data_IF_205206731607
#
_entry.id   IF_205206731607
#
_cell.length_a   1.000
_cell.length_b   1.000
_cell.length_c   1.000
_cell.angle_alpha   90.00
_cell.angle_beta   90.00
_cell.angle_gamma   90.00
#
_symmetry.space_group_name_H-M   'P 1'
#
loop_
_entity.id
_entity.type
_entity.pdbx_description
1 polymer ?
2 non-polymer ?
3 water ?
#
# COMPACT_ATOMS: atom_id res chain seq x y z
N UNK A 1 -2.35 -14.84 -13.84
CA UNK A 1 -3.59 -14.26 -13.31
C UNK A 1 -3.30 -12.87 -12.76
N UNK A 2 -3.90 -11.84 -13.36
CA UNK A 2 -3.70 -10.50 -12.83
C UNK A 2 -4.43 -10.38 -11.50
N UNK A 3 -3.80 -9.68 -10.56
CA UNK A 3 -4.38 -9.44 -9.25
C UNK A 3 -5.04 -8.07 -9.14
N UNK A 4 -4.66 -7.12 -9.98
CA UNK A 4 -5.23 -5.80 -9.98
C UNK A 4 -4.18 -4.73 -9.73
N UNK A 5 -4.65 -3.49 -9.65
CA UNK A 5 -3.78 -2.34 -9.54
C UNK A 5 -4.36 -1.37 -8.52
N UNK A 6 -3.48 -0.66 -7.82
CA UNK A 6 -3.88 0.22 -6.74
C UNK A 6 -3.31 1.61 -6.96
N UNK A 7 -4.14 2.62 -6.70
CA UNK A 7 -3.74 4.01 -6.82
C UNK A 7 -3.67 4.62 -5.43
N UNK A 8 -2.52 5.20 -5.09
CA UNK A 8 -2.40 5.93 -3.84
C UNK A 8 -1.45 7.11 -4.03
N UNK A 9 -1.60 8.09 -3.15
CA UNK A 9 -0.72 9.24 -3.11
C UNK A 9 0.17 9.18 -1.88
N UNK A 10 1.34 9.79 -2.02
CA UNK A 10 2.36 9.84 -0.98
C UNK A 10 2.76 11.28 -0.79
N UNK A 11 2.90 11.68 0.46
CA UNK A 11 3.30 13.03 0.81
C UNK A 11 4.18 12.95 2.04
N UNK A 12 5.33 13.60 1.99
CA UNK A 12 6.22 13.68 3.13
C UNK A 12 6.51 15.13 3.48
N UNK A 13 6.28 15.48 4.75
CA UNK A 13 6.57 16.80 5.31
C UNK A 13 7.85 16.67 6.13
N UNK A 14 8.99 17.13 5.61
CA UNK A 14 10.26 16.91 6.33
C UNK A 14 10.32 17.55 7.71
N UNK A 15 9.85 18.79 7.87
CA UNK A 15 9.99 19.46 9.16
C UNK A 15 9.22 18.72 10.26
N UNK A 16 8.01 18.26 9.95
CA UNK A 16 7.18 17.59 10.94
C UNK A 16 7.38 16.08 11.00
N UNK A 17 8.18 15.51 10.09
CA UNK A 17 8.27 14.06 9.97
C UNK A 17 6.90 13.44 9.81
N UNK A 18 6.11 13.94 8.86
CA UNK A 18 4.73 13.52 8.67
C UNK A 18 4.60 12.88 7.29
N UNK A 19 4.17 11.62 7.28
CA UNK A 19 4.04 10.85 6.05
C UNK A 19 2.58 10.53 5.84
N UNK A 20 2.02 10.98 4.72
CA UNK A 20 0.60 10.79 4.45
C UNK A 20 0.43 9.93 3.21
N UNK A 21 -0.30 8.83 3.37
CA UNK A 21 -0.71 7.95 2.29
C UNK A 21 -2.22 8.07 2.14
N UNK A 22 -2.68 8.49 0.96
CA UNK A 22 -4.10 8.43 0.63
C UNK A 22 -4.33 7.25 -0.30
N UNK A 23 -5.13 6.29 0.16
CA UNK A 23 -5.61 5.22 -0.71
C UNK A 23 -6.71 5.83 -1.58
N UNK A 24 -6.45 5.93 -2.87
CA UNK A 24 -7.38 6.60 -3.77
C UNK A 24 -8.44 5.62 -4.29
N UNK A 25 -8.01 4.61 -5.04
CA UNK A 25 -8.92 3.63 -5.62
C UNK A 25 -8.07 2.46 -6.12
N UNK A 26 -8.75 1.37 -6.45
CA UNK A 26 -8.13 0.22 -7.08
C UNK A 26 -8.97 -0.15 -8.30
N UNK A 27 -8.37 -0.87 -9.23
CA UNK A 27 -9.10 -1.28 -10.43
C UNK A 27 -8.71 -2.69 -10.84
N UNK A 28 -9.65 -3.37 -11.50
CA UNK A 28 -9.42 -4.67 -12.12
C UNK A 28 -8.85 -5.66 -11.11
N UNK A 29 -9.41 -5.63 -9.91
CA UNK A 29 -8.98 -6.53 -8.86
C UNK A 29 -9.39 -7.95 -9.18
N UNK A 30 -8.63 -8.90 -8.64
CA UNK A 30 -8.98 -10.30 -8.77
C UNK A 30 -10.31 -10.57 -8.08
N UNK A 31 -11.12 -11.40 -8.72
CA UNK A 31 -12.35 -11.90 -8.14
C UNK A 31 -12.00 -12.95 -7.09
N UNK A 32 -12.45 -12.75 -5.86
CA UNK A 32 -12.06 -13.59 -4.73
C UNK A 32 -13.18 -14.45 -4.17
N UNK A 33 -14.43 -14.16 -4.50
CA UNK A 33 -15.57 -14.89 -3.97
C UNK A 33 -16.15 -15.77 -5.07
N UNK A 34 -16.18 -17.08 -4.81
CA UNK A 34 -16.94 -17.98 -5.67
C UNK A 34 -18.37 -17.49 -5.72
N UNK A 35 -18.90 -17.36 -6.93
CA UNK A 35 -20.26 -16.92 -7.14
C UNK A 35 -20.46 -15.43 -7.04
N UNK A 36 -19.41 -14.66 -6.75
CA UNK A 36 -19.53 -13.22 -6.70
C UNK A 36 -18.29 -12.53 -7.22
N UNK A 37 -17.95 -11.39 -6.61
CA UNK A 37 -16.81 -10.59 -7.03
C UNK A 37 -15.78 -10.56 -5.90
N UNK A 38 -15.54 -9.39 -5.33
CA UNK A 38 -14.69 -9.26 -4.16
C UNK A 38 -15.27 -8.16 -3.28
N UNK A 39 -14.79 -8.11 -2.02
CA UNK A 39 -15.20 -7.12 -1.03
C UNK A 39 -13.96 -6.37 -0.54
N UNK A 40 -13.34 -5.57 -1.39
CA UNK A 40 -11.99 -5.10 -1.07
C UNK A 40 -11.92 -4.05 0.04
N UNK A 41 -10.90 -4.20 0.89
CA UNK A 41 -10.38 -3.10 1.68
C UNK A 41 -8.87 -3.15 1.59
N UNK A 42 -8.24 -2.09 2.09
CA UNK A 42 -6.81 -1.87 1.90
C UNK A 42 -6.17 -1.64 3.26
N UNK A 43 -5.13 -2.41 3.55
CA UNK A 43 -4.33 -2.26 4.74
C UNK A 43 -3.06 -1.49 4.40
N UNK A 44 -2.57 -0.71 5.35
CA UNK A 44 -1.27 -0.05 5.21
C UNK A 44 -0.46 -0.37 6.45
N UNK A 45 0.69 -1.03 6.26
CA UNK A 45 1.62 -1.34 7.34
C UNK A 45 2.88 -0.49 7.16
N UNK A 46 3.30 0.19 8.22
CA UNK A 46 4.59 0.87 8.25
C UNK A 46 5.60 -0.06 8.92
N UNK A 47 6.60 -0.49 8.16
CA UNK A 47 7.55 -1.50 8.60
C UNK A 47 8.95 -0.90 8.73
N UNK A 48 9.77 -1.56 9.55
CA UNK A 48 11.18 -1.20 9.71
C UNK A 48 11.93 -2.44 10.17
N UNK A 49 12.62 -3.10 9.23
CA UNK A 49 13.46 -4.27 9.51
C UNK A 49 12.63 -5.42 10.11
N UNK A 50 11.66 -5.87 9.33
CA UNK A 50 10.80 -6.97 9.72
C UNK A 50 9.66 -6.57 10.63
N UNK A 51 9.92 -5.63 11.53
CA UNK A 51 8.94 -5.25 12.54
C UNK A 51 7.92 -4.28 11.96
N UNK A 52 6.67 -4.39 12.42
CA UNK A 52 5.64 -3.44 12.06
C UNK A 52 5.56 -2.36 13.12
N UNK A 53 5.64 -1.10 12.69
CA UNK A 53 5.53 0.04 13.57
C UNK A 53 4.10 0.51 13.77
N UNK A 54 3.24 0.35 12.76
CA UNK A 54 1.89 0.89 12.83
C UNK A 54 1.09 0.36 11.66
N UNK A 55 -0.22 0.23 11.86
CA UNK A 55 -1.11 -0.28 10.82
C UNK A 55 -2.33 0.63 10.68
N UNK A 56 -2.86 0.69 9.46
CA UNK A 56 -4.09 1.41 9.17
C UNK A 56 -4.90 0.61 8.16
N UNK A 57 -6.16 0.97 7.98
CA UNK A 57 -6.98 0.25 7.02
C UNK A 57 -8.15 1.10 6.57
N UNK A 58 -8.51 0.92 5.30
CA UNK A 58 -9.68 1.58 4.74
C UNK A 58 -10.97 0.92 5.22
N UNK A 59 -12.07 1.57 4.88
CA UNK A 59 -13.36 0.92 4.96
C UNK A 59 -13.45 -0.15 3.87
N UNK A 60 -14.53 -0.91 3.94
CA UNK A 60 -14.78 -2.02 3.03
C UNK A 60 -15.78 -1.55 1.99
N UNK A 61 -15.50 -1.86 0.73
CA UNK A 61 -16.46 -1.68 -0.35
C UNK A 61 -16.88 -3.07 -0.80
N UNK A 62 -18.15 -3.38 -0.68
CA UNK A 62 -18.60 -4.73 -0.96
C UNK A 62 -18.96 -4.88 -2.44
N UNK A 63 -18.70 -6.08 -2.96
CA UNK A 63 -19.11 -6.47 -4.30
C UNK A 63 -18.57 -5.52 -5.38
N UNK A 64 -17.26 -5.30 -5.39
CA UNK A 64 -16.68 -4.54 -6.49
C UNK A 64 -15.24 -4.97 -6.72
N UNK A 65 -14.83 -4.90 -7.99
CA UNK A 65 -13.45 -5.04 -8.38
C UNK A 65 -12.79 -3.70 -8.65
N UNK A 66 -13.52 -2.59 -8.50
CA UNK A 66 -13.03 -1.27 -8.88
C UNK A 66 -13.42 -0.26 -7.80
N UNK A 67 -12.94 -0.45 -6.58
CA UNK A 67 -13.40 0.37 -5.46
C UNK A 67 -12.74 1.74 -5.43
N UNK A 68 -13.51 2.72 -4.98
CA UNK A 68 -13.02 4.07 -4.77
C UNK A 68 -13.02 4.35 -3.28
N UNK A 69 -11.90 4.88 -2.76
CA UNK A 69 -11.75 5.15 -1.32
C UNK A 69 -11.54 6.63 -1.06
N UNK A 70 -10.41 7.19 -1.51
CA UNK A 70 -9.97 8.53 -1.15
C UNK A 70 -9.95 8.68 0.37
N UNK A 71 -9.21 7.76 1.00
CA UNK A 71 -9.08 7.71 2.45
C UNK A 71 -7.64 7.97 2.83
N UNK A 72 -7.42 8.91 3.74
CA UNK A 72 -6.08 9.37 4.07
C UNK A 72 -5.63 8.83 5.41
N UNK A 73 -4.33 8.55 5.49
CA UNK A 73 -3.68 8.04 6.68
C UNK A 73 -2.33 8.72 6.84
N UNK A 74 -2.01 9.10 8.07
CA UNK A 74 -0.75 9.76 8.36
C UNK A 74 0.07 8.92 9.32
N UNK A 75 1.39 9.02 9.16
CA UNK A 75 2.35 8.32 9.99
C UNK A 75 3.42 9.29 10.44
N UNK A 76 3.87 9.12 11.69
CA UNK A 76 4.97 9.91 12.22
C UNK A 76 6.26 9.18 11.87
N UNK A 77 6.99 9.75 10.92
CA UNK A 77 8.28 9.21 10.50
C UNK A 77 9.29 10.36 10.52
N UNK A 78 10.23 10.36 11.46
CA UNK A 78 11.22 11.45 11.50
C UNK A 78 12.12 11.46 10.28
N UNK A 79 12.62 12.65 9.96
CA UNK A 79 13.44 12.86 8.77
C UNK A 79 14.56 11.83 8.69
N UNK A 80 15.20 11.54 9.82
CA UNK A 80 16.37 10.69 9.81
C UNK A 80 16.03 9.23 9.57
N UNK A 81 14.75 8.85 9.69
CA UNK A 81 14.30 7.48 9.51
C UNK A 81 13.55 7.24 8.20
N UNK A 82 13.31 8.28 7.39
CA UNK A 82 12.40 8.11 6.27
C UNK A 82 12.97 7.17 5.21
N UNK A 83 14.30 7.04 5.12
CA UNK A 83 14.92 6.08 4.22
C UNK A 83 15.21 4.74 4.89
N UNK A 84 14.53 4.43 6.00
CA UNK A 84 14.71 3.16 6.68
C UNK A 84 13.41 2.39 6.85
N UNK A 85 12.30 2.90 6.32
CA UNK A 85 11.00 2.29 6.53
C UNK A 85 10.49 1.70 5.22
N UNK A 86 9.53 0.80 5.34
CA UNK A 86 8.74 0.33 4.22
C UNK A 86 7.28 0.66 4.48
N UNK A 87 6.60 1.10 3.44
CA UNK A 87 5.17 1.35 3.48
C UNK A 87 4.53 0.28 2.62
N UNK A 88 3.88 -0.67 3.27
CA UNK A 88 3.36 -1.88 2.65
C UNK A 88 1.85 -1.73 2.52
N UNK A 89 1.35 -1.86 1.29
CA UNK A 89 -0.05 -1.63 0.98
C UNK A 89 -0.62 -2.93 0.45
N UNK A 90 -1.67 -3.42 1.11
CA UNK A 90 -2.25 -4.72 0.81
C UNK A 90 -3.73 -4.54 0.56
N UNK A 91 -4.21 -5.07 -0.56
CA UNK A 91 -5.64 -5.16 -0.85
C UNK A 91 -6.09 -6.55 -0.45
N UNK A 92 -7.10 -6.63 0.41
CA UNK A 92 -7.63 -7.90 0.87
C UNK A 92 -9.11 -8.00 0.55
N UNK A 93 -9.60 -9.23 0.54
CA UNK A 93 -11.03 -9.46 0.48
C UNK A 93 -11.55 -9.65 1.90
N UNK A 94 -12.57 -8.88 2.25
CA UNK A 94 -13.25 -9.10 3.51
C UNK A 94 -14.23 -10.26 3.41
N UNK A 95 -14.16 -11.18 4.37
CA UNK A 95 -15.17 -12.21 4.55
C UNK A 95 -15.65 -12.18 5.99
N UNK A 96 -16.97 -12.11 6.16
CA UNK A 96 -17.55 -12.14 7.50
C UNK A 96 -17.04 -13.36 8.28
N UNK A 97 -16.90 -14.50 7.61
CA UNK A 97 -16.53 -15.77 8.24
C UNK A 97 -15.15 -16.17 7.73
N UNK A 98 -14.18 -16.22 8.63
CA UNK A 98 -12.85 -16.70 8.31
C UNK A 98 -11.85 -15.56 8.16
N UNK A 99 -10.60 -15.96 7.95
CA UNK A 99 -9.54 -15.00 7.70
C UNK A 99 -9.78 -14.29 6.37
N UNK A 100 -9.46 -13.01 6.33
CA UNK A 100 -9.53 -12.23 5.10
C UNK A 100 -8.30 -12.54 4.26
N UNK A 101 -8.52 -13.01 3.03
CA UNK A 101 -7.43 -13.34 2.12
C UNK A 101 -6.96 -12.10 1.36
N UNK A 102 -5.65 -11.96 1.24
CA UNK A 102 -5.08 -10.86 0.47
C UNK A 102 -5.30 -11.09 -1.01
N UNK A 103 -5.62 -10.01 -1.72
CA UNK A 103 -5.65 -10.04 -3.17
C UNK A 103 -4.25 -9.86 -3.73
N UNK A 104 -3.59 -8.77 -3.33
CA UNK A 104 -2.22 -8.51 -3.72
C UNK A 104 -1.66 -7.39 -2.86
N UNK A 105 -0.41 -7.04 -3.15
CA UNK A 105 0.39 -6.29 -2.20
C UNK A 105 1.52 -5.58 -2.95
N UNK A 106 1.98 -4.46 -2.39
CA UNK A 106 3.11 -3.72 -2.94
C UNK A 106 3.72 -2.94 -1.80
N UNK A 107 5.00 -2.59 -1.94
CA UNK A 107 5.59 -1.70 -0.96
C UNK A 107 6.45 -0.65 -1.64
N UNK A 108 6.48 0.52 -1.01
CA UNK A 108 7.34 1.62 -1.43
C UNK A 108 8.30 1.92 -0.28
N UNK A 109 9.41 2.57 -0.61
CA UNK A 109 10.48 2.79 0.34
C UNK A 109 11.83 2.64 -0.33
N UNK A 110 12.90 2.95 0.40
CA UNK A 110 14.21 2.96 -0.23
C UNK A 110 14.56 1.60 -0.82
N UNK A 111 14.27 0.53 -0.09
CA UNK A 111 14.58 -0.82 -0.56
C UNK A 111 13.73 -1.25 -1.76
N UNK A 112 12.69 -0.51 -2.12
CA UNK A 112 11.84 -0.93 -3.23
C UNK A 112 12.54 -0.72 -4.58
N UNK A 113 11.89 -1.17 -5.65
CA UNK A 113 12.48 -1.08 -6.98
C UNK A 113 11.46 -0.59 -7.99
N UNK A 114 11.98 -0.26 -9.18
CA UNK A 114 11.16 0.10 -10.33
C UNK A 114 10.21 1.24 -10.02
N UNK A 115 8.97 1.07 -10.46
CA UNK A 115 7.95 2.10 -10.26
C UNK A 115 7.63 2.32 -8.79
N UNK A 116 7.86 1.32 -7.95
CA UNK A 116 7.66 1.53 -6.53
C UNK A 116 8.71 2.48 -5.98
N UNK A 117 9.98 2.23 -6.33
CA UNK A 117 11.06 3.12 -5.93
C UNK A 117 10.87 4.51 -6.52
N UNK A 118 10.40 4.56 -7.77
CA UNK A 118 10.22 5.84 -8.41
C UNK A 118 9.16 6.67 -7.70
N UNK A 119 8.04 6.05 -7.32
CA UNK A 119 7.04 6.78 -6.56
C UNK A 119 7.66 7.32 -5.28
N UNK A 120 8.33 6.45 -4.53
CA UNK A 120 8.96 6.87 -3.29
C UNK A 120 9.93 8.02 -3.51
N UNK A 121 10.79 7.91 -4.52
CA UNK A 121 11.80 8.94 -4.77
C UNK A 121 11.17 10.25 -5.21
N UNK A 122 10.11 10.18 -6.01
CA UNK A 122 9.44 11.40 -6.42
C UNK A 122 8.79 12.10 -5.22
N UNK A 123 8.33 11.34 -4.23
CA UNK A 123 7.84 11.95 -3.00
C UNK A 123 8.96 12.69 -2.29
N UNK A 124 10.12 12.05 -2.15
CA UNK A 124 11.21 12.64 -1.39
C UNK A 124 11.77 13.89 -2.07
N UNK A 125 11.83 13.88 -3.40
CA UNK A 125 12.33 15.03 -4.14
C UNK A 125 11.36 16.19 -4.17
N UNK A 126 10.11 15.98 -3.77
CA UNK A 126 9.06 16.99 -3.91
C UNK A 126 8.36 17.13 -2.57
N UNK A 127 9.09 17.58 -1.54
CA UNK A 127 8.52 17.62 -0.19
C UNK A 127 7.26 18.47 -0.10
N UNK A 128 6.35 18.05 0.79
CA UNK A 128 5.07 18.71 1.09
C UNK A 128 4.06 18.54 -0.04
N UNK A 129 4.40 17.82 -1.08
CA UNK A 129 3.51 17.67 -2.21
C UNK A 129 3.02 16.23 -2.29
N UNK A 130 1.71 16.01 -2.48
CA UNK A 130 1.22 14.65 -2.70
C UNK A 130 1.45 14.21 -4.14
N UNK A 131 2.11 13.07 -4.30
CA UNK A 131 2.38 12.45 -5.59
C UNK A 131 1.49 11.22 -5.69
N UNK A 132 0.63 11.16 -6.71
CA UNK A 132 -0.22 9.99 -6.96
C UNK A 132 0.44 9.10 -7.99
N UNK A 133 0.31 7.79 -7.80
CA UNK A 133 0.86 6.84 -8.76
C UNK A 133 0.10 5.52 -8.68
N UNK A 134 0.01 4.84 -9.82
CA UNK A 134 -0.58 3.51 -9.88
C UNK A 134 0.50 2.45 -9.69
N UNK A 135 0.14 1.38 -9.00
CA UNK A 135 1.02 0.24 -8.82
C UNK A 135 0.30 -1.04 -9.16
N UNK A 136 1.01 -1.93 -9.84
CA UNK A 136 0.53 -3.27 -10.08
C UNK A 136 0.68 -4.05 -8.79
N UNK A 137 -0.39 -4.72 -8.36
CA UNK A 137 -0.32 -5.55 -7.16
C UNK A 137 0.40 -6.86 -7.46
N UNK A 138 1.19 -7.33 -6.50
CA UNK A 138 1.94 -8.57 -6.66
C UNK A 138 1.52 -9.60 -5.61
N UNK A 139 1.93 -10.85 -5.84
CA UNK A 139 1.61 -11.94 -4.92
C UNK A 139 2.21 -11.62 -3.57
N UNK A 140 1.39 -11.76 -2.52
CA UNK A 140 1.82 -11.43 -1.17
C UNK A 140 3.16 -12.09 -0.83
N UNK A 141 3.29 -13.38 -1.13
CA UNK A 141 4.50 -14.11 -0.74
C UNK A 141 5.74 -13.55 -1.42
N UNK A 142 5.61 -13.10 -2.66
CA UNK A 142 6.77 -12.52 -3.34
C UNK A 142 7.18 -11.19 -2.72
N UNK A 143 6.22 -10.32 -2.41
CA UNK A 143 6.54 -9.06 -1.75
C UNK A 143 7.16 -9.31 -0.39
N UNK A 144 6.53 -10.19 0.41
CA UNK A 144 7.09 -10.51 1.72
C UNK A 144 8.54 -10.94 1.58
N UNK A 145 8.86 -11.68 0.52
CA UNK A 145 10.23 -12.11 0.30
C UNK A 145 11.15 -10.91 0.07
N UNK A 146 10.75 -9.99 -0.81
CA UNK A 146 11.63 -8.88 -1.18
C UNK A 146 11.82 -7.88 -0.04
N UNK A 147 10.84 -7.78 0.86
CA UNK A 147 10.98 -6.91 2.02
C UNK A 147 12.20 -7.26 2.87
N UNK A 148 12.74 -8.47 2.72
CA UNK A 148 13.93 -8.84 3.47
C UNK A 148 15.23 -8.39 2.81
N UNK A 149 15.19 -7.89 1.58
CA UNK A 149 16.40 -7.56 0.83
C UNK A 149 16.75 -6.10 1.11
N UNK A 150 17.84 -5.88 1.84
CA UNK A 150 18.29 -4.52 2.13
C UNK A 150 19.20 -4.03 1.01
N UNK A 151 19.09 -2.74 0.70
CA UNK A 151 20.00 -2.09 -0.26
C UNK A 151 21.33 -1.80 0.43
X LIG B 1 -15.56 -11.77 0.35
#
# INVERSE_FOLDING_TARGET
>A
EKLGDISFSLRYVPTAGKLTVVILEAKNLKKMDVGGLSDPYVKIHLMQNGKRLKKKKTTIKKNTLNPYYNESFSFEVPFEQIQKVQVVVTVLDYDKIGKNDAIGKVFVGYNSTGAELRHWSDMLANPRRPIAQWHTLQVEEEVDAMLAVKK
>B hetero
1 PB PB
#
